data_IF_312674076998
#
_entry.id   IF_312674076998
#
_cell.length_a   1.000
_cell.length_b   1.000
_cell.length_c   1.000
_cell.angle_alpha   90.00
_cell.angle_beta   90.00
_cell.angle_gamma   90.00
#
_symmetry.space_group_name_H-M   'P 1'
#
loop_
_entity.id
_entity.type
_entity.pdbx_description
1 polymer ?
#
# COMPACT_ATOMS: atom_id res chain seq x y z
N UNK A 1 -23.50 -20.09 -12.73
CA UNK A 1 -22.77 -18.22 -12.69
C UNK A 1 -22.13 -18.26 -11.41
N UNK A 2 -21.13 -18.45 -11.33
CA UNK A 2 -20.54 -18.39 -9.67
C UNK A 2 -20.53 -17.16 -9.04
N UNK A 3 -21.65 -17.38 -8.24
CA UNK A 3 -22.17 -15.54 -7.83
C UNK A 3 -21.13 -15.53 -6.43
N UNK A 4 -20.12 -15.00 -6.62
CA UNK A 4 -19.00 -14.88 -5.14
C UNK A 4 -18.95 -13.22 -5.24
N UNK A 5 -20.16 -12.90 -4.45
CA UNK A 5 -20.26 -11.49 -4.13
C UNK A 5 -20.07 -11.80 -2.45
N UNK A 6 -18.81 -11.92 -2.71
CA UNK A 6 -18.24 -12.17 -0.92
C UNK A 6 -18.29 -11.03 -0.50
N UNK A 7 -18.74 -9.70 -0.83
CA UNK A 7 -19.15 -8.30 -0.33
C UNK A 7 -20.13 -7.56 -0.48
N UNK A 8 -20.80 -6.92 0.00
CA UNK A 8 -22.55 -6.28 -0.40
C UNK A 8 -21.97 -4.79 -1.48
N UNK A 9 -22.59 -4.59 -1.54
CA UNK A 9 -22.45 -2.92 -2.45
C UNK A 9 -21.97 -1.87 -1.53
N UNK A 10 -22.08 -1.89 -0.40
CA UNK A 10 -21.59 -1.03 0.74
C UNK A 10 -20.33 -0.89 1.23
N UNK A 11 -19.88 -2.77 1.20
CA UNK A 11 -18.35 -2.86 1.84
C UNK A 11 -17.43 -2.49 0.66
N UNK A 12 -18.00 -3.22 -0.79
CA UNK A 12 -17.06 -2.93 -1.90
C UNK A 12 -17.00 -1.70 -1.97
N UNK A 13 -17.89 -0.93 -1.93
CA UNK A 13 -17.58 0.57 -2.06
C UNK A 13 -16.64 1.59 -1.42
N UNK A 14 -16.24 1.01 -0.09
CA UNK A 14 -15.52 1.30 0.86
C UNK A 14 -14.18 0.69 0.93
N UNK A 15 -14.24 -0.42 0.29
CA UNK A 15 -12.83 -1.03 -0.39
C UNK A 15 -12.23 -0.36 -1.55
N UNK A 16 -13.14 0.32 -2.65
CA UNK A 16 -12.30 0.69 -3.54
C UNK A 16 -11.76 2.55 -2.94
N UNK A 17 -12.68 2.93 -2.14
CA UNK A 17 -11.78 4.57 -1.83
C UNK A 17 -10.84 3.73 -0.18
N UNK A 18 -10.48 3.08 0.58
CA UNK A 18 -9.58 2.64 1.22
C UNK A 18 -8.22 2.45 0.25
N UNK A 19 -8.63 1.75 -1.12
CA UNK A 19 -7.62 1.19 -1.78
C UNK A 19 -7.10 1.97 -2.87
N UNK A 20 -7.94 3.72 -3.06
CA UNK A 20 -7.21 4.44 -3.75
C UNK A 20 -6.49 5.42 -2.79
N UNK A 21 -6.82 5.66 -1.66
CA UNK A 21 -6.10 5.84 -0.50
C UNK A 21 -4.84 5.37 -0.43
N UNK A 22 -4.68 4.61 0.15
CA UNK A 22 -3.40 3.46 0.17
C UNK A 22 -2.69 3.77 -0.74
N UNK A 23 -2.91 3.07 -2.26
CA UNK A 23 -2.29 3.98 -3.10
C UNK A 23 -1.55 5.15 -3.46
N UNK A 24 -2.38 6.16 -3.30
CA UNK A 24 -1.75 7.79 -2.97
C UNK A 24 -0.72 7.52 -2.39
N UNK A 25 -0.88 7.36 -1.25
CA UNK A 25 -0.09 7.22 0.18
C UNK A 25 0.82 7.05 0.34
N UNK A 26 1.13 5.10 -0.16
CA UNK A 26 2.51 4.61 -0.42
C UNK A 26 3.23 4.78 -1.77
N UNK A 27 2.40 5.13 -2.80
CA UNK A 27 3.35 5.20 -4.06
C UNK A 27 4.26 6.85 -3.60
N UNK A 28 3.44 7.62 -2.70
CA UNK A 28 4.36 9.09 -2.32
C UNK A 28 5.04 8.25 -1.34
N UNK A 29 5.22 7.81 -0.32
CA UNK A 29 6.41 7.36 0.35
C UNK A 29 7.14 6.49 -0.20
N UNK A 30 6.99 5.42 -0.99
CA UNK A 30 7.69 4.28 -2.11
C UNK A 30 9.01 5.41 -2.39
N UNK A 31 8.22 6.83 -3.18
CA UNK A 31 9.15 7.57 -3.77
C UNK A 31 10.39 8.52 -3.02
N UNK A 32 9.50 9.09 -1.92
CA UNK A 32 10.27 9.59 -1.02
C UNK A 32 11.40 8.54 -0.24
N UNK A 33 11.20 7.35 0.14
CA UNK A 33 11.83 6.34 0.53
C UNK A 33 13.35 6.14 -0.30
N UNK A 34 12.50 6.14 -1.57
CA UNK A 34 13.70 5.68 -2.65
C UNK A 34 14.96 6.73 -3.07
N UNK A 35 14.40 8.11 -2.76
CA UNK A 35 14.94 9.14 -2.68
C UNK A 35 15.92 9.36 -1.48
N UNK A 36 15.97 8.63 -0.63
CA UNK A 36 16.17 8.73 0.75
C UNK A 36 15.65 10.33 1.24
N UNK A 37 15.04 10.44 1.33
CA UNK A 37 14.49 11.83 2.38
C UNK A 37 14.93 12.00 3.48
N UNK A 38 15.67 13.07 4.10
CA UNK A 38 15.95 12.45 5.56
C UNK A 38 14.43 12.89 6.76
N UNK A 39 13.51 13.13 6.04
CA UNK A 39 12.55 13.44 6.95
C UNK A 39 11.78 11.80 7.37
N UNK A 40 11.87 10.90 6.72
CA UNK A 40 11.66 9.70 7.04
C UNK A 40 12.86 8.97 8.04
N UNK A 41 13.40 9.27 8.26
CA UNK A 41 14.92 8.68 9.18
C UNK A 41 14.40 8.05 10.15
N UNK A 42 13.65 8.63 11.03
CA UNK A 42 12.86 8.02 12.39
C UNK A 42 12.13 7.01 12.08
N UNK A 43 11.82 6.76 10.52
CA UNK A 43 10.97 5.75 10.42
C UNK A 43 11.83 4.38 9.65
N UNK A 44 13.20 4.45 9.78
CA UNK A 44 14.00 3.57 10.12
C UNK A 44 13.83 2.49 10.39
N UNK A 45 14.10 1.08 10.30
CA UNK A 45 14.08 -0.14 11.42
C UNK A 45 15.81 -0.29 11.90
N UNK A 46 16.33 1.07 12.65
CA UNK A 46 17.50 1.00 13.13
C UNK A 46 18.04 0.85 14.44
N UNK A 47 18.98 0.02 14.42
CA UNK A 47 19.51 -0.14 16.07
C UNK A 47 19.31 0.72 16.96
N UNK A 48 19.04 0.32 17.86
CA UNK A 48 19.70 1.20 19.33
C UNK A 48 20.75 1.64 19.57
N UNK A 49 22.15 0.92 19.18
CA UNK A 49 23.27 0.87 19.35
C UNK A 49 24.15 0.21 18.18
N UNK A 50 24.85 1.00 17.63
CA UNK A 50 26.31 1.04 16.48
C UNK A 50 27.58 1.09 17.13
N UNK A 51 28.75 0.08 17.11
CA UNK A 51 29.72 0.28 17.44
C UNK A 51 30.44 1.35 16.11
N UNK A 52 30.15 1.79 15.30
CA UNK A 52 31.30 2.55 14.28
C UNK A 52 29.93 3.49 13.41
N UNK A 53 30.57 4.67 12.98
CA UNK A 53 29.23 5.64 12.63
C UNK A 53 29.20 4.93 10.77
N UNK A 54 30.02 4.15 10.63
CA UNK A 54 29.85 3.46 9.12
C UNK A 54 28.87 2.40 9.21
N UNK A 55 28.50 1.64 10.32
CA UNK A 55 27.54 0.94 10.01
C UNK A 55 26.34 1.39 10.27
N UNK A 56 26.31 2.59 10.86
CA UNK A 56 24.89 2.93 10.99
C UNK A 56 24.63 3.69 9.67
N UNK A 57 25.29 4.23 9.17
CA UNK A 57 25.30 5.57 7.60
C UNK A 57 24.91 3.66 6.60
N UNK A 58 25.38 3.23 6.76
CA UNK A 58 25.30 1.12 5.94
C UNK A 58 23.80 0.95 6.25
N UNK A 59 23.56 0.62 7.43
CA UNK A 59 21.95 0.34 7.66
C UNK A 59 21.13 1.66 7.56
N UNK A 60 21.33 2.81 7.32
CA UNK A 60 20.04 3.82 7.09
C UNK A 60 20.05 3.64 5.40
N UNK A 61 20.97 3.43 4.50
CA UNK A 61 20.98 3.10 3.08
C UNK A 61 19.96 2.18 2.62
N UNK A 62 20.46 0.98 3.89
CA UNK A 62 19.74 0.01 3.49
C UNK A 62 18.23 -0.06 3.91
N UNK A 63 17.95 0.48 5.03
CA UNK A 63 16.39 0.62 5.74
C UNK A 63 15.50 2.00 4.73
N UNK A 64 16.50 2.72 4.28
CA UNK A 64 15.37 3.55 2.96
C UNK A 64 15.49 2.62 1.94
N UNK A 65 16.00 1.94 1.50
CA UNK A 65 15.88 0.54 0.41
C UNK A 65 14.57 -0.18 0.91
N UNK A 66 14.97 -0.58 1.52
CA UNK A 66 14.06 -1.58 2.13
C UNK A 66 12.23 -1.29 2.36
N UNK A 67 12.36 -0.29 3.10
CA UNK A 67 11.26 0.84 3.14
C UNK A 67 9.94 1.18 1.79
N UNK A 68 10.94 1.32 1.15
CA UNK A 68 11.13 2.24 -0.51
C UNK A 68 10.15 0.69 -1.00
N UNK A 69 10.97 -0.36 -0.98
CA UNK A 69 10.34 -1.26 -1.78
C UNK A 69 9.49 -2.17 -1.18
N UNK A 70 9.15 -2.37 -0.13
CA UNK A 70 8.07 -2.77 1.00
C UNK A 70 6.35 -1.66 0.75
N UNK A 71 6.87 -0.03 0.63
CA UNK A 71 5.81 0.58 -0.15
C UNK A 71 5.50 0.17 -1.35
N UNK A 72 6.19 0.04 -2.11
CA UNK A 72 6.30 0.29 -3.61
C UNK A 72 5.21 -1.61 -3.89
N UNK A 73 5.70 -2.27 -3.28
CA UNK A 73 4.97 -3.73 -3.27
C UNK A 73 3.45 -4.14 -2.85
N UNK A 74 3.28 -3.13 -1.79
CA UNK A 74 1.89 -2.82 -1.00
C UNK A 74 0.93 -2.04 -1.91
N UNK A 75 1.74 -0.71 -2.52
CA UNK A 75 0.96 -0.02 -3.46
C UNK A 75 -0.06 -1.21 -4.85
N UNK A 76 1.05 -1.94 -5.03
CA UNK A 76 0.67 -2.87 -5.85
C UNK A 76 0.20 -3.63 -5.50
N UNK A 77 -0.26 -4.30 -4.30
CA UNK A 77 -0.90 -5.08 -3.80
C UNK A 77 -2.49 -4.54 -3.52
N UNK A 78 -2.68 -3.09 -3.23
CA UNK A 78 -4.01 -2.23 -3.57
C UNK A 78 -4.36 -2.05 -4.70
N UNK A 79 -3.39 -1.80 -5.49
CA UNK A 79 -3.83 -1.97 -7.31
C UNK A 79 -4.57 -2.63 -7.23
N UNK A 80 -3.90 -4.09 -6.50
CA UNK A 80 -5.08 -5.66 -7.23
C UNK A 80 -6.38 -5.42 -6.36
N UNK A 81 -6.16 -5.08 -5.34
CA UNK A 81 -7.32 -5.18 -4.49
C UNK A 81 -8.77 -3.75 -4.77
N UNK A 82 -8.06 -2.93 -5.31
CA UNK A 82 -8.96 -1.83 -6.17
C UNK A 82 -9.59 -2.42 -7.40
N UNK A 83 -9.13 -3.43 -8.49
CA UNK A 83 -9.29 -4.26 -9.48
C UNK A 83 -10.20 -5.12 -8.63
N UNK A 84 -10.09 -6.18 -7.99
CA UNK A 84 -11.37 -6.81 -7.50
C UNK A 84 -12.55 -6.32 -7.33
N UNK A 85 -12.22 -5.23 -6.19
CA UNK A 85 -13.45 -4.60 -5.49
C UNK A 85 -13.83 -3.86 -6.84
N UNK A 86 -13.72 -2.99 -7.53
CA UNK A 86 -14.39 -2.20 -8.65
C UNK A 86 -15.00 -3.99 -9.37
N UNK A 87 -14.19 -4.60 -10.00
CA UNK A 87 -15.26 -6.09 -10.37
C UNK A 87 -16.54 -6.28 -9.76
N UNK A 88 -16.68 -6.38 -8.38
CA UNK A 88 -17.42 -6.58 -7.52
C UNK A 88 -18.44 -5.89 -7.48
N UNK A 89 -17.75 -4.51 -7.32
CA UNK A 89 -18.87 -3.44 -6.80
C UNK A 89 -20.02 -3.69 -8.73
N UNK A 90 -19.04 -3.40 -9.87
CA UNK A 90 -19.95 -3.46 -11.16
C UNK A 90 -20.54 -4.77 -10.94
N UNK A 91 -20.55 -6.07 -10.37
CA UNK A 91 -21.72 -7.30 -10.51
C UNK A 91 -22.61 -7.18 -9.44
N UNK A 92 -22.32 -6.34 -8.54
CA UNK A 92 -23.30 -5.78 -7.24
C UNK A 92 -24.74 -5.26 -7.90
N UNK A 93 -23.85 -4.66 -8.45
CA UNK A 93 -24.73 -2.92 -9.15
C UNK A 93 -25.68 -3.57 -10.26
N UNK A 94 -25.72 -4.24 -10.50
CA UNK A 94 -26.46 -4.84 -11.63
C UNK A 94 -27.96 -5.88 -10.85
N UNK A 95 -27.48 -6.83 -9.83
CA UNK A 95 -28.21 -7.45 -8.97
C UNK A 95 -29.27 -6.49 -8.35
N UNK A 96 -28.50 -5.37 -8.40
CA UNK A 96 -29.16 -3.87 -7.20
C UNK A 96 -30.42 -3.49 -8.04
N UNK A 97 -30.28 -3.23 -9.37
CA UNK A 97 -31.28 -2.55 -10.14
C UNK A 97 -31.80 -3.66 -11.15
N UNK A 98 -31.82 -4.62 -11.02
CA UNK A 98 -33.11 -5.85 -11.54
C UNK A 98 -33.88 -6.16 -10.95
N UNK A 99 -34.14 -5.00 -9.42
CA UNK A 99 -35.85 -5.12 -8.93
C UNK A 99 -36.88 -3.42 -9.81
#
# INVERSE_FOLDING_TARGET
>A
MISMALCGYKTSLCGMLLSVWGIVQLLFMGVLFYIESPAFIEDLPLNDHYDTPEEYVTDVHRGFKANAFNCLIGACLYIVTLGVSTWQFYMNQKTTFQV
#
